data_IF_231597981164
#
_entry.id   IF_231597981164
#
_cell.length_a   1.000
_cell.length_b   1.000
_cell.length_c   1.000
_cell.angle_alpha   90.00
_cell.angle_beta   90.00
_cell.angle_gamma   90.00
#
_symmetry.space_group_name_H-M   'P 1'
#
loop_
_entity.id
_entity.type
_entity.pdbx_description
1 polymer ?
#
# COMPACT_ATOMS: atom_id res chain seq x y z
N UNK A 1 -19.64 26.96 32.47
CA UNK A 1 -20.09 26.19 32.94
C UNK A 1 -19.49 24.66 32.20
N UNK A 2 -17.80 24.57 33.06
CA UNK A 2 -16.88 23.45 32.78
C UNK A 2 -17.65 22.13 33.14
N UNK A 3 -17.81 21.05 32.30
CA UNK A 3 -17.77 19.78 31.73
C UNK A 3 -16.08 19.47 32.06
N UNK A 4 -15.67 18.71 32.93
CA UNK A 4 -15.03 17.51 33.19
C UNK A 4 -15.10 16.27 32.70
N UNK A 5 -13.88 15.86 31.85
CA UNK A 5 -14.01 14.56 31.23
C UNK A 5 -14.15 13.44 32.30
N UNK A 6 -14.16 12.63 32.83
CA UNK A 6 -14.19 11.55 33.74
C UNK A 6 -13.29 10.31 32.74
N UNK A 7 -11.95 10.14 33.82
CA UNK A 7 -10.93 9.63 33.07
C UNK A 7 -10.88 8.41 34.03
N UNK A 8 -11.88 7.26 33.72
CA UNK A 8 -11.92 6.33 34.27
C UNK A 8 -12.77 5.34 33.31
N UNK A 9 -12.67 4.66 32.29
CA UNK A 9 -12.80 3.34 31.36
C UNK A 9 -11.97 2.73 30.39
N UNK A 10 -10.93 2.57 31.26
CA UNK A 10 -9.98 1.63 30.21
C UNK A 10 -9.09 -0.01 31.57
N UNK A 11 -10.48 -0.64 31.16
CA UNK A 11 -9.84 -2.16 31.20
C UNK A 11 -11.23 -3.00 31.89
N UNK A 12 -11.63 -3.08 30.74
CA UNK A 12 -12.45 -4.66 30.19
C UNK A 12 -12.61 -5.60 29.29
N UNK A 13 -11.18 -6.00 29.50
CA UNK A 13 -11.04 -7.05 27.94
C UNK A 13 -11.65 -7.80 28.42
N UNK A 14 -12.50 -8.77 28.00
CA UNK A 14 -13.53 -9.70 27.85
C UNK A 14 -12.88 -11.19 27.90
N UNK A 15 -12.26 -11.63 29.42
CA UNK A 15 -11.93 -13.00 29.14
C UNK A 15 -12.78 -13.86 28.79
N UNK A 16 -12.75 -14.56 27.69
CA UNK A 16 -13.81 -15.28 26.95
C UNK A 16 -13.41 -16.90 27.68
N UNK A 17 -14.27 -17.64 28.11
CA UNK A 17 -14.12 -18.94 28.86
C UNK A 17 -14.50 -20.53 28.10
N UNK A 18 -13.15 -20.38 27.19
CA UNK A 18 -13.94 -20.95 25.80
C UNK A 18 -12.33 -21.98 25.70
N UNK A 19 -11.74 -22.68 27.06
CA UNK A 19 -10.01 -23.05 26.46
C UNK A 19 -10.17 -24.47 27.47
N UNK A 20 -10.99 -25.33 27.59
CA UNK A 20 -11.08 -26.14 28.69
C UNK A 20 -10.12 -27.54 27.61
N UNK A 21 -9.31 -27.72 26.45
CA UNK A 21 -8.78 -29.24 25.98
C UNK A 21 -8.07 -28.68 25.31
N UNK A 22 -6.58 -29.09 25.32
CA UNK A 22 -5.12 -29.03 25.02
C UNK A 22 -4.69 -29.27 23.33
N UNK A 23 -6.05 -30.46 22.88
CA UNK A 23 -5.68 -30.74 21.63
C UNK A 23 -6.18 -30.13 20.70
N UNK A 24 -7.47 -29.35 21.12
CA UNK A 24 -8.41 -28.33 20.51
C UNK A 24 -8.01 -27.17 20.50
N UNK A 25 -6.68 -26.77 21.23
CA UNK A 25 -6.15 -25.33 21.71
C UNK A 25 -5.44 -25.45 20.62
N UNK A 26 -4.25 -26.00 20.15
CA UNK A 26 -3.04 -25.95 19.21
C UNK A 26 -3.79 -26.00 17.80
N UNK A 27 -5.15 -26.71 17.47
CA UNK A 27 -5.72 -26.46 16.14
C UNK A 27 -6.26 -25.56 16.06
N UNK A 28 -6.94 -25.04 17.25
CA UNK A 28 -7.54 -23.51 16.87
C UNK A 28 -6.73 -22.78 16.60
N UNK A 29 -5.30 -22.58 17.96
CA UNK A 29 -4.31 -21.46 17.99
C UNK A 29 -4.11 -20.77 16.36
N UNK A 30 -4.06 -22.19 15.67
CA UNK A 30 -3.24 -21.91 14.25
C UNK A 30 -4.03 -21.07 13.20
N UNK A 31 -5.62 -20.51 13.53
CA UNK A 31 -6.41 -19.53 12.87
C UNK A 31 -6.23 -17.95 13.73
N UNK A 32 -5.89 -18.14 14.72
CA UNK A 32 -6.15 -16.57 15.85
C UNK A 32 -4.81 -15.90 15.29
N UNK A 33 -3.76 -16.59 15.13
CA UNK A 33 -2.43 -15.69 14.84
C UNK A 33 -2.19 -15.00 13.73
N UNK A 34 -3.07 -14.85 12.96
CA UNK A 34 -2.82 -14.33 11.64
C UNK A 34 -4.09 -12.65 11.61
N UNK A 35 -4.71 -12.10 12.79
CA UNK A 35 -5.68 -11.26 12.43
C UNK A 35 -5.14 -9.62 13.24
N UNK A 36 -3.67 -9.92 13.70
CA UNK A 36 -3.54 -9.19 14.79
C UNK A 36 -2.38 -8.71 13.89
N UNK A 37 -2.45 -7.04 14.05
CA UNK A 37 -1.63 -5.30 13.65
C UNK A 37 -0.35 -6.60 13.83
N UNK A 38 0.99 -5.32 12.79
CA UNK A 38 1.98 -5.62 12.63
C UNK A 38 3.08 -5.77 14.64
N UNK A 39 2.33 -4.91 15.40
CA UNK A 39 2.52 -5.12 16.99
C UNK A 39 2.51 -6.25 17.82
N UNK A 40 1.23 -7.24 16.87
CA UNK A 40 1.20 -8.41 18.15
C UNK A 40 2.08 -9.29 17.28
N UNK A 41 2.73 -9.64 16.21
CA UNK A 41 3.53 -10.39 15.74
C UNK A 41 4.83 -10.46 16.22
N UNK A 42 5.17 -9.67 16.96
CA UNK A 42 6.90 -9.53 17.59
C UNK A 42 6.33 -10.05 19.29
N UNK A 43 5.00 -9.99 19.38
CA UNK A 43 4.77 -10.24 20.98
C UNK A 43 4.69 -11.55 21.36
N UNK A 44 3.74 -12.67 19.90
CA UNK A 44 3.37 -13.84 19.96
C UNK A 44 4.77 -14.77 19.44
N UNK A 45 5.87 -14.00 19.19
CA UNK A 45 7.03 -15.00 18.88
C UNK A 45 7.64 -15.22 20.31
N UNK A 46 7.76 -14.55 21.01
CA UNK A 46 8.40 -14.30 22.58
C UNK A 46 7.60 -15.32 22.87
N UNK A 47 6.43 -15.54 22.76
CA UNK A 47 5.77 -16.61 24.16
C UNK A 47 5.32 -17.53 23.12
N UNK A 48 5.42 -17.84 21.97
CA UNK A 48 5.31 -19.28 21.46
C UNK A 48 6.89 -20.02 21.58
N UNK A 49 8.24 -19.44 21.81
CA UNK A 49 9.22 -19.66 22.30
C UNK A 49 9.02 -20.24 23.91
N UNK A 50 8.66 -19.70 24.66
CA UNK A 50 8.45 -20.11 26.05
C UNK A 50 7.63 -21.31 26.62
N UNK A 51 6.67 -21.96 25.59
CA UNK A 51 5.98 -22.88 25.54
C UNK A 51 6.05 -24.16 25.27
N UNK A 52 7.04 -24.10 24.27
CA UNK A 52 7.86 -25.32 23.49
C UNK A 52 8.94 -26.25 23.95
N UNK A 53 9.15 -25.86 25.40
CA UNK A 53 10.25 -26.80 26.02
C UNK A 53 9.99 -28.20 26.80
N UNK A 54 8.44 -28.63 26.27
CA UNK A 54 7.79 -29.74 26.78
C UNK A 54 7.02 -30.74 25.84
N UNK A 55 7.92 -30.58 24.43
CA UNK A 55 7.00 -31.42 23.64
C UNK A 55 8.24 -32.36 22.52
N UNK A 56 7.72 -33.56 22.73
CA UNK A 56 8.79 -34.33 22.45
C UNK A 56 9.91 -33.62 20.76
N UNK A 57 10.72 -33.97 20.95
CA UNK A 57 11.40 -33.74 19.68
C UNK A 57 11.20 -34.11 18.23
N UNK A 58 10.49 -32.85 17.29
CA UNK A 58 10.29 -32.69 16.11
C UNK A 58 11.61 -32.15 16.11
N UNK A 59 12.20 -32.85 14.61
CA UNK A 59 13.19 -32.37 13.57
C UNK A 59 13.15 -30.74 13.98
N UNK A 60 14.09 -29.64 14.26
CA UNK A 60 14.39 -28.23 14.13
C UNK A 60 13.71 -28.03 12.88
N UNK A 61 14.61 -28.30 11.72
CA UNK A 61 14.25 -28.46 10.14
C UNK A 61 12.85 -28.82 9.78
N UNK A 62 12.10 -29.36 10.06
CA UNK A 62 10.70 -29.73 9.87
C UNK A 62 9.95 -29.23 10.59
N UNK A 63 9.92 -28.72 11.82
CA UNK A 63 9.36 -27.35 12.49
C UNK A 63 9.72 -26.50 11.78
N UNK A 64 10.86 -25.64 11.65
CA UNK A 64 10.89 -24.22 10.54
C UNK A 64 9.97 -24.61 9.43
N UNK A 65 9.93 -25.32 8.47
CA UNK A 65 9.71 -26.15 6.99
C UNK A 65 7.76 -25.88 7.59
N UNK A 66 7.48 -26.16 8.49
CA UNK A 66 6.02 -26.45 9.09
C UNK A 66 5.97 -24.73 9.56
N UNK A 67 6.58 -24.01 10.18
CA UNK A 67 5.99 -22.47 10.36
C UNK A 67 6.29 -21.82 8.86
N UNK A 68 6.59 -22.39 7.75
CA UNK A 68 6.66 -21.40 6.74
C UNK A 68 5.65 -21.83 5.71
N UNK A 69 4.24 -22.85 5.82
CA UNK A 69 3.67 -22.99 5.37
C UNK A 69 2.22 -22.29 5.47
N UNK A 70 2.08 -21.34 4.88
CA UNK A 70 0.92 -20.16 4.58
C UNK A 70 -0.43 -21.22 5.22
N UNK A 71 -0.88 -20.22 6.52
CA UNK A 71 -2.23 -21.21 6.58
C UNK A 71 -3.27 -21.72 5.78
N UNK A 72 -3.80 -22.66 4.70
CA UNK A 72 -4.70 -22.58 4.01
C UNK A 72 -6.21 -22.24 4.31
N UNK A 73 -6.19 -21.69 3.31
CA UNK A 73 -8.41 -21.03 3.88
C UNK A 73 -9.02 -21.77 3.48
N UNK A 74 -8.81 -22.27 2.20
CA UNK A 74 -9.42 -23.62 1.79
C UNK A 74 -9.87 -24.66 2.48
N UNK A 75 -9.22 -24.99 3.77
CA UNK A 75 -9.26 -26.49 4.96
C UNK A 75 -10.41 -26.10 5.43
N UNK A 76 -10.65 -24.47 5.03
CA UNK A 76 -11.92 -24.11 6.83
C UNK A 76 -12.88 -24.80 6.24
N UNK A 77 -13.77 -25.01 7.56
CA UNK A 77 -15.57 -25.61 7.77
C UNK A 77 -15.94 -24.12 7.65
N UNK A 78 -17.61 -24.37 7.04
CA UNK A 78 -18.39 -23.03 7.02
C UNK A 78 -18.48 -22.51 8.53
N UNK A 79 -18.29 -23.05 9.55
CA UNK A 79 -18.83 -21.90 10.62
C UNK A 79 -17.48 -21.63 10.98
N UNK A 80 -15.96 -22.12 10.91
CA UNK A 80 -14.85 -21.18 11.00
C UNK A 80 -14.90 -19.99 9.82
N UNK A 81 -15.16 -20.39 8.49
CA UNK A 81 -15.37 -19.07 7.84
C UNK A 81 -16.06 -17.74 7.73
N UNK A 82 -17.45 -18.68 8.66
CA UNK A 82 -18.57 -17.30 9.09
C UNK A 82 -17.59 -17.13 9.96
N UNK A 83 -17.25 -17.42 11.53
CA UNK A 83 -16.41 -16.65 12.18
C UNK A 83 -15.49 -15.81 12.04
N UNK A 84 -14.60 -16.26 10.76
CA UNK A 84 -13.34 -15.42 10.50
C UNK A 84 -13.78 -14.09 9.71
N UNK A 85 -15.17 -14.41 8.83
CA UNK A 85 -16.10 -13.00 8.41
C UNK A 85 -16.75 -12.19 9.29
N UNK A 86 -16.93 -12.47 10.71
CA UNK A 86 -17.31 -11.78 11.29
C UNK A 86 -16.12 -10.88 11.96
N UNK A 87 -15.39 -11.93 12.12
CA UNK A 87 -13.71 -10.55 12.62
C UNK A 87 -13.43 -10.03 11.45
N UNK A 88 -13.37 -10.10 10.20
CA UNK A 88 -12.87 -8.97 8.97
C UNK A 88 -14.10 -7.87 9.31
N UNK A 89 -15.16 -8.39 9.80
CA UNK A 89 -15.98 -7.09 9.76
C UNK A 89 -15.35 -6.32 10.79
N UNK A 90 -15.60 -7.00 11.94
CA UNK A 90 -15.22 -5.97 13.36
C UNK A 90 -13.90 -5.38 12.98
N UNK A 91 -12.62 -5.84 11.97
CA UNK A 91 -11.88 -5.56 12.09
C UNK A 91 -11.75 -4.38 11.34
N UNK A 92 -12.04 -4.41 10.27
CA UNK A 92 -12.23 -3.35 8.80
C UNK A 92 -13.58 -2.45 9.18
N UNK A 93 -14.35 -2.51 9.95
CA UNK A 93 -15.62 -1.38 10.68
C UNK A 93 -16.16 -1.43 9.45
N UNK A 94 -16.87 -3.08 8.62
CA UNK A 94 -17.42 -3.26 7.49
C UNK A 94 -19.33 -3.41 8.67
N UNK A 95 -19.83 -2.85 7.37
CA UNK A 95 -21.31 -2.88 7.59
C UNK A 95 -21.53 -3.07 6.35
N UNK A 96 -23.20 -3.70 6.52
CA UNK A 96 -24.01 -3.79 4.82
C UNK A 96 -25.04 -3.16 5.06
N UNK A 97 -25.91 -2.63 4.11
CA UNK A 97 -27.18 -2.06 4.31
C UNK A 97 -28.15 -3.06 4.42
N UNK A 98 -28.20 -4.35 3.52
CA UNK A 98 -29.00 -5.41 3.55
C UNK A 98 -28.42 -6.63 3.54
N UNK A 99 -29.03 -7.76 4.01
CA UNK A 99 -29.00 -9.21 4.44
C UNK A 99 -28.30 -9.33 2.88
N UNK A 100 -28.80 -9.00 1.85
CA UNK A 100 -28.10 -9.79 0.47
C UNK A 100 -26.98 -9.39 0.11
N UNK A 101 -26.75 -7.57 0.97
CA UNK A 101 -25.31 -7.38 0.29
C UNK A 101 -24.49 -8.01 0.82
N UNK A 102 -24.37 -8.44 2.70
CA UNK A 102 -24.00 -9.12 3.55
C UNK A 102 -23.52 -10.65 2.74
N UNK A 103 -24.39 -11.14 2.47
CA UNK A 103 -24.22 -12.47 1.58
C UNK A 103 -23.92 -12.50 0.45
N UNK A 104 -23.46 -11.73 -0.43
CA UNK A 104 -22.53 -11.33 -1.65
C UNK A 104 -21.11 -10.79 -1.13
N UNK A 105 -21.28 -10.25 -0.52
CA UNK A 105 -19.92 -9.54 0.18
C UNK A 105 -19.07 -10.90 1.19
N UNK A 106 -19.84 -11.30 2.01
CA UNK A 106 -19.57 -13.02 2.50
C UNK A 106 -19.03 -14.02 0.90
N UNK A 107 -19.80 -14.10 -0.10
CA UNK A 107 -19.11 -14.64 -1.31
C UNK A 107 -17.66 -14.20 -1.94
N UNK A 108 -17.99 -13.17 -1.66
CA UNK A 108 -16.89 -12.77 -2.30
C UNK A 108 -15.44 -12.86 -1.79
N UNK A 109 -16.00 -12.65 0.06
CA UNK A 109 -14.75 -13.20 0.67
C UNK A 109 -14.26 -14.48 0.97
N UNK A 110 -15.51 -15.18 0.85
CA UNK A 110 -15.03 -16.76 0.46
C UNK A 110 -13.95 -16.92 -0.64
N UNK A 111 -14.12 -16.33 -1.72
CA UNK A 111 -13.60 -16.87 -3.16
C UNK A 111 -12.09 -15.55 -2.92
N UNK A 112 -11.71 -14.69 -2.21
CA UNK A 112 -10.73 -13.89 -1.64
C UNK A 112 -9.84 -14.67 -1.01
N UNK A 113 -10.78 -15.72 0.33
CA UNK A 113 -9.61 -16.63 0.84
C UNK A 113 -8.73 -17.83 -0.06
N UNK A 114 -9.44 -18.23 -1.55
CA UNK A 114 -9.04 -18.91 -2.32
C UNK A 114 -8.12 -18.57 -2.93
N UNK A 115 -7.85 -17.23 -3.34
CA UNK A 115 -6.77 -15.76 -3.91
C UNK A 115 -5.60 -15.76 -3.11
N UNK A 116 -6.28 -16.29 -1.83
CA UNK A 116 -4.73 -15.88 -0.56
C UNK A 116 -4.05 -17.19 -0.71
N UNK A 117 -4.91 -18.66 -1.16
CA UNK A 117 -4.40 -19.68 -0.84
C UNK A 117 -3.56 -19.50 -2.01
N UNK A 118 -4.18 -19.60 -2.88
CA UNK A 118 -3.07 -19.60 -4.28
C UNK A 118 -1.78 -18.66 -4.18
N UNK A 119 -1.63 -17.55 -3.96
CA UNK A 119 -1.02 -16.60 -4.15
C UNK A 119 0.23 -16.97 -3.20
N UNK A 120 0.07 -17.24 -2.10
CA UNK A 120 0.73 -17.93 -1.25
C UNK A 120 1.62 -19.15 -1.63
N UNK A 121 1.07 -19.83 -2.13
CA UNK A 121 1.35 -21.28 -3.46
C UNK A 121 2.32 -21.10 -4.04
N UNK A 122 2.12 -19.97 -4.97
CA UNK A 122 2.83 -19.31 -6.19
C UNK A 122 3.95 -18.43 -5.91
N UNK A 123 3.99 -17.77 -4.76
CA UNK A 123 5.11 -17.17 -3.89
C UNK A 123 6.11 -18.35 -3.46
N UNK A 124 5.63 -19.49 -2.96
CA UNK A 124 6.51 -20.78 -2.36
C UNK A 124 7.00 -21.34 -3.56
N UNK A 125 6.06 -21.54 -4.74
CA UNK A 125 6.57 -22.20 -6.00
C UNK A 125 7.41 -21.63 -7.04
N UNK A 126 6.99 -20.63 -7.08
CA UNK A 126 7.69 -19.92 -8.68
C UNK A 126 8.54 -18.38 -7.88
N UNK A 127 7.88 -18.20 -6.90
CA UNK A 127 8.86 -17.18 -6.26
C UNK A 127 9.84 -17.53 -5.04
N UNK A 128 10.60 -16.93 -4.42
CA UNK A 128 11.39 -17.28 -2.61
C UNK A 128 10.76 -17.61 -1.62
N UNK A 129 9.09 -17.66 -1.57
CA UNK A 129 8.77 -17.55 -0.43
C UNK A 129 8.77 -16.39 0.44
N UNK A 130 8.92 -15.07 -0.36
CA UNK A 130 9.43 -13.93 0.94
C UNK A 130 8.53 -13.57 1.42
N UNK A 131 7.13 -13.20 0.87
CA UNK A 131 6.25 -12.36 1.05
C UNK A 131 4.99 -13.37 1.26
N UNK A 132 4.01 -12.34 2.29
CA UNK A 132 2.64 -13.04 2.82
C UNK A 132 1.76 -12.13 2.16
N UNK A 133 0.51 -13.37 1.73
CA UNK A 133 -0.60 -12.09 1.01
C UNK A 133 -1.74 -13.08 2.58
N UNK A 134 -2.74 -12.40 2.67
CA UNK A 134 -3.70 -12.80 4.12
C UNK A 134 -5.14 -11.64 3.35
N UNK A 135 -5.75 -11.69 4.53
CA UNK A 135 -7.10 -11.09 4.62
C UNK A 135 -6.47 -9.67 4.90
N UNK A 136 -6.91 -8.74 3.68
CA UNK A 136 -6.98 -7.43 4.31
C UNK A 136 -8.56 -6.43 4.05
N UNK A 137 -8.31 -4.96 3.61
CA UNK A 137 -9.38 -4.26 4.04
C UNK A 137 -10.28 -4.61 2.32
N UNK A 138 -9.84 -5.34 1.77
CA UNK A 138 -10.35 -5.53 -0.01
C UNK A 138 -10.58 -6.72 0.12
N UNK A 139 -11.20 -7.50 1.43
CA UNK A 139 -11.09 -9.42 1.18
C UNK A 139 -13.21 -9.61 1.02
N UNK A 140 -13.67 -8.19 0.79
CA UNK A 140 -14.99 -8.44 0.40
C UNK A 140 -15.01 -7.76 -0.95
N UNK A 141 -14.06 -7.61 -1.59
CA UNK A 141 -14.35 -6.86 -2.74
C UNK A 141 -14.07 -7.98 -3.53
N UNK A 142 -14.59 -8.49 -5.48
CA UNK A 142 -14.48 -8.43 -6.34
C UNK A 142 -12.96 -8.18 -6.48
N UNK A 143 -12.28 -8.92 -7.65
CA UNK A 143 -11.56 -8.34 -8.47
C UNK A 143 -11.54 -6.96 -9.40
N UNK A 144 -12.22 -7.57 -10.14
CA UNK A 144 -13.20 -6.09 -10.72
C UNK A 144 -13.80 -4.85 -10.52
N UNK A 145 -14.11 -5.01 -8.94
CA UNK A 145 -14.51 -3.76 -7.99
C UNK A 145 -13.10 -3.06 -7.41
N UNK A 146 -12.14 -4.20 -7.31
CA UNK A 146 -10.79 -3.61 -6.79
C UNK A 146 -9.68 -3.30 -7.91
N UNK A 147 -10.46 -3.75 -9.41
CA UNK A 147 -9.35 -3.01 -10.38
C UNK A 147 -9.59 -1.58 -10.78
N UNK A 148 -11.26 -1.69 -10.83
CA UNK A 148 -11.89 -0.03 -10.57
C UNK A 148 -12.08 0.88 -9.85
N UNK A 149 -11.94 0.34 -8.38
CA UNK A 149 -12.06 1.26 -7.47
C UNK A 149 -10.26 1.63 -6.78
N UNK A 150 -9.64 1.34 -7.44
CA UNK A 150 -7.94 0.95 -6.36
C UNK A 150 -7.22 1.66 -7.98
N UNK A 151 -7.13 1.13 -8.56
CA UNK A 151 -6.49 1.06 -9.89
C UNK A 151 -6.85 2.11 -11.06
N UNK A 152 -6.10 2.71 -11.45
CA UNK A 152 -6.03 3.84 -12.20
C UNK A 152 -5.14 4.60 -13.07
N UNK A 153 -4.58 4.25 -13.36
CA UNK A 153 -3.39 4.34 -14.16
C UNK A 153 -3.71 3.79 -15.35
N UNK A 154 -3.63 5.22 -16.36
CA UNK A 154 -3.55 5.04 -17.66
C UNK A 154 -2.94 5.41 -18.43
N UNK A 155 -1.98 4.97 -19.43
CA UNK A 155 -0.79 5.31 -20.02
C UNK A 155 -1.07 6.15 -21.39
N UNK A 156 -0.33 7.21 -21.51
CA UNK A 156 -0.68 8.26 -22.77
C UNK A 156 0.59 7.82 -23.31
N UNK A 157 0.47 8.29 -24.91
CA UNK A 157 1.59 7.99 -26.12
C UNK A 157 2.08 9.06 -26.08
N UNK A 158 2.09 10.01 -25.79
CA UNK A 158 2.94 11.18 -25.99
C UNK A 158 3.04 12.00 -24.85
N UNK A 159 4.19 11.38 -24.11
CA UNK A 159 4.71 12.55 -23.10
C UNK A 159 5.74 13.18 -23.24
N UNK A 160 6.08 14.45 -22.92
CA UNK A 160 6.93 15.28 -22.77
C UNK A 160 8.42 15.27 -21.66
N UNK A 161 7.95 14.31 -20.91
CA UNK A 161 9.20 13.88 -20.14
C UNK A 161 10.47 13.65 -20.83
N UNK A 162 11.85 14.22 -20.12
CA UNK A 162 12.74 14.67 -21.07
C UNK A 162 13.44 12.80 -19.65
N UNK A 163 14.13 12.21 -20.58
CA UNK A 163 14.49 11.06 -19.99
C UNK A 163 16.24 11.27 -19.65
N UNK A 164 16.25 10.99 -18.33
CA UNK A 164 17.81 11.52 -17.68
C UNK A 164 18.86 10.19 -17.38
N UNK A 165 19.65 10.23 -17.50
CA UNK A 165 20.84 9.06 -16.98
C UNK A 165 21.27 9.21 -15.85
N UNK A 166 21.52 8.91 -14.49
CA UNK A 166 22.16 9.16 -13.48
C UNK A 166 23.43 8.64 -13.71
N UNK A 167 24.31 8.77 -13.02
CA UNK A 167 25.98 8.22 -12.72
C UNK A 167 25.91 7.53 -11.55
N UNK A 168 25.57 6.59 -12.09
CA UNK A 168 26.03 5.12 -10.76
C UNK A 168 26.43 4.95 -10.68
N UNK A 169 28.45 5.16 -10.64
CA UNK A 169 29.42 5.52 -10.55
C UNK A 169 29.71 5.72 -8.94
N UNK A 170 28.98 7.41 -8.58
CA UNK A 170 28.98 7.90 -7.28
C UNK A 170 28.48 7.56 -5.92
N UNK A 171 27.65 6.18 -6.81
CA UNK A 171 26.79 6.38 -5.26
C UNK A 171 27.99 5.48 -3.88
N UNK A 172 28.08 5.63 -3.41
CA UNK A 172 28.74 5.27 -2.27
C UNK A 172 27.94 4.57 -1.27
N UNK A 173 26.13 4.68 -1.06
CA UNK A 173 25.71 3.29 -0.11
C UNK A 173 24.94 2.34 -1.33
N UNK A 174 24.24 1.44 -0.10
CA UNK A 174 23.36 0.64 -0.50
C UNK A 174 21.79 0.29 -0.09
N UNK A 175 21.76 1.40 0.78
CA UNK A 175 20.56 1.38 1.54
C UNK A 175 20.63 3.02 1.85
N UNK A 176 18.53 2.86 1.80
CA UNK A 176 18.14 4.06 1.97
C UNK A 176 16.50 3.88 2.21
N UNK A 177 15.84 4.85 2.88
CA UNK A 177 14.38 5.07 2.84
C UNK A 177 14.12 6.43 3.43
N UNK A 178 13.55 6.73 2.54
CA UNK A 178 13.41 8.53 3.28
C UNK A 178 12.16 8.56 3.43
N UNK A 179 11.31 7.55 3.48
CA UNK A 179 10.19 7.82 4.32
C UNK A 179 10.17 8.49 5.48
N UNK A 180 9.40 9.52 5.71
CA UNK A 180 9.45 10.89 6.85
C UNK A 180 10.45 11.88 7.12
N UNK A 181 11.44 11.25 5.72
CA UNK A 181 12.17 12.43 5.69
C UNK A 181 12.03 13.30 4.51
N UNK A 182 12.12 12.76 3.35
CA UNK A 182 10.89 13.44 2.27
C UNK A 182 9.77 13.12 1.92
N UNK A 183 8.90 12.50 2.84
CA UNK A 183 7.45 11.99 2.80
C UNK A 183 6.96 12.35 3.52
N UNK A 184 5.25 12.88 2.87
CA UNK A 184 4.30 13.24 3.85
C UNK A 184 4.03 12.12 4.51
N UNK A 185 3.13 12.10 5.25
CA UNK A 185 2.44 10.77 5.88
C UNK A 185 1.50 9.63 4.98
N UNK A 186 1.67 9.01 4.78
CA UNK A 186 0.65 7.69 3.75
C UNK A 186 -1.00 8.24 3.86
N UNK A 187 -1.03 8.47 2.77
CA UNK A 187 -2.41 8.66 2.05
C UNK A 187 -3.48 8.05 1.74
N UNK A 188 -4.74 8.10 1.53
CA UNK A 188 -5.94 7.03 1.06
C UNK A 188 -6.73 7.54 0.38
N UNK A 189 -6.55 6.49 -1.04
CA UNK A 189 -7.27 7.30 -2.26
C UNK A 189 -8.85 6.94 -1.96
N UNK A 190 -9.24 6.21 -1.28
CA UNK A 190 -10.51 5.58 -1.02
C UNK A 190 -10.88 4.55 -2.30
N UNK A 191 -11.91 4.57 -2.54
CA UNK A 191 -13.15 3.53 -3.34
C UNK A 191 -13.11 4.74 -5.12
N UNK A 192 -11.89 4.90 -5.34
CA UNK A 192 -11.57 6.34 -6.24
C UNK A 192 -10.36 6.13 -7.09
N UNK A 193 -10.31 5.68 -8.34
CA UNK A 193 -9.11 5.69 -9.48
C UNK A 193 -8.15 6.40 -9.79
N UNK A 194 -7.78 6.93 -8.55
CA UNK A 194 -7.09 8.57 -8.53
C UNK A 194 -5.59 8.28 -8.37
N UNK A 195 -5.24 7.03 -8.20
CA UNK A 195 -3.63 6.78 -7.49
C UNK A 195 -2.79 7.17 -8.36
N UNK A 196 -2.97 7.64 -9.64
CA UNK A 196 -2.04 8.86 -11.16
C UNK A 196 -1.85 10.04 -10.18
N UNK A 197 -2.80 10.65 -9.47
CA UNK A 197 -2.91 12.33 -9.02
C UNK A 197 -2.50 12.32 -7.47
N UNK A 198 -2.36 10.63 -6.71
CA UNK A 198 -1.91 10.52 -5.43
C UNK A 198 -0.43 10.47 -5.66
N UNK A 199 0.01 9.41 -6.30
CA UNK A 199 1.35 9.28 -7.03
C UNK A 199 2.52 10.62 -7.38
N UNK A 200 1.76 11.36 -8.22
CA UNK A 200 2.01 12.88 -8.88
C UNK A 200 2.39 14.01 -7.28
N UNK A 201 1.52 13.95 -6.55
CA UNK A 201 1.01 14.91 -5.80
C UNK A 201 2.63 14.36 -4.78
N UNK A 202 2.79 13.44 -4.40
CA UNK A 202 3.24 12.69 -3.50
C UNK A 202 5.05 13.20 -3.96
N UNK A 203 5.16 12.76 -5.07
CA UNK A 203 6.19 13.25 -5.87
C UNK A 203 6.81 14.67 -5.99
N UNK A 204 5.85 15.02 -5.94
CA UNK A 204 5.84 16.69 -5.97
C UNK A 204 5.88 17.70 -4.49
N UNK A 205 5.53 16.20 -3.71
CA UNK A 205 5.71 16.69 -2.05
C UNK A 205 7.18 16.63 -1.83
N UNK A 206 7.68 15.26 -2.52
CA UNK A 206 8.91 14.86 -2.25
C UNK A 206 9.94 15.76 -2.54
N UNK A 207 9.93 15.86 -3.96
CA UNK A 207 10.96 17.27 -4.43
C UNK A 207 11.20 18.45 -3.47
N UNK A 208 9.56 18.76 -3.48
CA UNK A 208 9.79 20.14 -2.75
C UNK A 208 9.70 19.84 -1.09
N UNK A 209 10.28 19.02 -0.72
CA UNK A 209 10.89 18.43 0.95
C UNK A 209 12.38 19.04 0.42
N UNK A 210 12.60 17.78 -0.37
CA UNK A 210 14.12 17.88 -0.18
C UNK A 210 14.52 19.40 -0.62
N UNK A 211 14.24 19.89 -1.69
CA UNK A 211 14.82 21.28 -2.03
C UNK A 211 14.36 22.16 -0.81
N UNK A 212 13.74 21.94 0.10
CA UNK A 212 13.75 23.01 1.24
C UNK A 212 12.75 24.12 1.13
N UNK A 213 11.42 23.57 0.35
CA UNK A 213 9.94 24.68 -0.13
C UNK A 213 9.28 24.16 0.67
N UNK A 214 9.09 23.00 1.16
CA UNK A 214 7.81 22.52 1.90
C UNK A 214 8.49 21.75 3.15
N UNK A 215 7.92 21.05 4.48
CA UNK A 215 8.30 20.28 5.19
C UNK A 215 7.20 19.08 5.25
N UNK A 216 7.56 17.76 5.77
CA UNK A 216 6.96 16.82 6.07
C UNK A 216 5.68 16.97 6.36
N UNK A 217 5.08 18.09 7.22
CA UNK A 217 4.03 18.49 7.43
C UNK A 217 2.83 18.88 6.41
N UNK A 218 3.37 19.47 5.59
CA UNK A 218 3.14 20.30 4.55
C UNK A 218 2.40 19.22 3.40
N UNK A 219 1.08 18.51 3.50
CA UNK A 219 0.46 18.02 2.38
C UNK A 219 -0.07 18.66 1.27
N UNK A 220 0.10 18.09 0.21
CA UNK A 220 -0.83 18.90 -1.13
C UNK A 220 -1.86 18.43 -1.62
N UNK A 221 -2.80 18.88 -2.14
CA UNK A 221 -3.84 18.15 -2.92
C UNK A 221 -3.98 17.50 -3.68
N UNK A 222 -3.89 16.18 -3.29
CA UNK A 222 -4.36 15.05 -4.76
C UNK A 222 -5.73 15.42 -5.07
N UNK A 223 -6.34 15.91 -4.84
CA UNK A 223 -8.27 16.54 -4.80
C UNK A 223 -7.92 17.64 -6.34
N UNK A 224 -7.32 18.63 -6.11
CA UNK A 224 -7.30 19.60 -6.70
C UNK A 224 -6.76 19.01 -8.05
N UNK A 225 -5.48 18.12 -8.37
CA UNK A 225 -5.37 17.32 -9.51
C UNK A 225 -6.62 16.18 -9.92
N UNK A 226 -7.18 15.16 -9.32
CA UNK A 226 -8.27 14.42 -9.07
C UNK A 226 -9.23 15.01 -10.40
N UNK A 227 -9.74 16.65 -9.79
CA UNK A 227 -10.93 17.36 -10.08
C UNK A 227 -10.86 18.91 -11.48
N UNK A 228 -9.84 19.06 -11.12
CA UNK A 228 -9.27 20.54 -12.46
C UNK A 228 -8.55 19.57 -13.43
N UNK A 229 -7.54 18.38 -13.49
CA UNK A 229 -7.26 18.05 -14.56
C UNK A 229 -8.32 18.00 -15.28
N UNK A 230 -8.20 18.40 -17.02
CA UNK A 230 -9.02 18.06 -17.47
C UNK A 230 -8.67 17.39 -19.32
N UNK A 231 -7.54 16.56 -18.84
CA UNK A 231 -6.81 15.85 -19.55
C UNK A 231 -7.78 13.95 -19.19
N UNK A 232 -7.27 13.89 -18.23
CA UNK A 232 -7.23 12.54 -17.58
C UNK A 232 -9.33 12.85 -17.12
N UNK A 233 -9.56 11.42 -15.89
CA UNK A 233 -10.94 11.62 -16.08
C UNK A 233 -11.01 11.17 -14.64
N UNK A 234 -10.39 11.72 -13.90
CA UNK A 234 -10.80 11.72 -12.09
C UNK A 234 -10.33 10.40 -11.74
N UNK A 235 -12.09 9.64 -11.31
CA UNK A 235 -11.78 8.74 -10.47
C UNK A 235 -11.56 7.46 -11.73
N UNK A 236 -12.11 7.78 -12.79
CA UNK A 236 -11.94 6.83 -13.97
C UNK A 236 -10.29 6.54 -14.26
N UNK A 237 -9.49 7.27 -13.66
CA UNK A 237 -8.30 7.17 -13.76
C UNK A 237 -7.49 8.15 -14.54
N UNK A 238 -6.08 8.49 -14.85
CA UNK A 238 -4.97 9.11 -15.42
C UNK A 238 -3.77 8.52 -15.56
N UNK A 239 -3.05 9.46 -15.62
CA UNK A 239 -1.53 9.43 -15.84
C UNK A 239 -0.42 10.50 -15.27
N UNK A 240 -0.12 10.02 -14.32
CA UNK A 240 1.12 11.21 -13.82
C UNK A 240 1.93 12.12 -14.42
N UNK A 241 2.53 11.99 -15.81
CA UNK A 241 3.10 12.88 -16.66
C UNK A 241 1.74 14.16 -16.89
N UNK A 242 0.68 13.98 -16.92
CA UNK A 242 -0.11 15.07 -17.32
C UNK A 242 -0.76 15.12 -15.96
N UNK A 243 -0.80 15.11 -14.84
CA UNK A 243 -0.79 15.30 -13.39
C UNK A 243 0.44 16.20 -13.19
N UNK A 244 1.43 15.99 -13.50
CA UNK A 244 2.88 17.13 -13.30
C UNK A 244 2.39 18.18 -14.63
N UNK A 245 2.34 17.97 -15.38
CA UNK A 245 1.63 19.13 -16.48
C UNK A 245 0.48 19.45 -16.16
N UNK A 246 -0.28 19.47 -15.27
CA UNK A 246 -1.25 20.18 -14.91
C UNK A 246 -1.61 21.19 -13.79
N UNK A 247 -0.46 21.13 -13.23
CA UNK A 247 0.18 21.40 -12.25
C UNK A 247 1.15 22.57 -12.10
N UNK A 248 1.69 22.36 -13.52
CA UNK A 248 2.65 23.22 -14.33
C UNK A 248 1.93 24.13 -14.91
N UNK A 249 0.54 23.80 -15.87
CA UNK A 249 -0.19 25.05 -16.38
C UNK A 249 -0.74 25.41 -15.65
N UNK A 250 -1.19 25.47 -14.81
CA UNK A 250 -1.81 25.49 -13.66
C UNK A 250 -1.58 26.98 -12.12
N UNK A 251 -0.46 26.52 -12.95
CA UNK A 251 0.74 27.43 -11.99
C UNK A 251 1.08 27.14 -10.76
N UNK A 252 0.25 25.92 -9.83
CA UNK A 252 0.96 25.61 -9.13
C UNK A 252 -0.21 24.78 -8.47
N UNK A 253 -0.07 23.91 -7.00
CA UNK A 253 -1.24 22.74 -6.34
C UNK A 253 -1.39 23.31 -4.82
N UNK A 254 -2.32 23.39 -4.32
CA UNK A 254 -2.73 23.93 -3.16
C UNK A 254 -2.43 22.62 -1.96
N UNK A 255 -2.69 23.14 -0.65
CA UNK A 255 -2.22 22.04 0.56
C UNK A 255 -3.84 21.13 0.41
N UNK A 256 -3.62 20.53 0.99
CA UNK A 256 -4.89 19.30 1.25
C UNK A 256 -5.16 20.09 2.50
N UNK A 257 -5.41 20.49 3.03
CA UNK A 257 -6.23 21.15 4.18
C UNK A 257 -7.17 22.52 3.94
N UNK A 258 -6.28 23.33 2.51
CA UNK A 258 -7.04 24.31 1.80
C UNK A 258 -8.28 23.76 0.49
N UNK A 259 -7.63 22.29 0.20
CA UNK A 259 -8.59 22.06 -1.00
C UNK A 259 -8.67 20.26 -0.53
N UNK A 260 -9.65 19.89 0.46
CA UNK A 260 -9.16 18.77 0.95
C UNK A 260 -10.01 17.54 -0.08
N UNK A 261 -9.15 16.29 0.42
CA UNK A 261 -9.88 14.94 -0.54
C UNK A 261 -11.32 14.62 -0.39
N UNK A 262 -12.25 14.42 -1.27
CA UNK A 262 -13.61 14.39 -1.23
C UNK A 262 -14.01 13.07 -2.45
N UNK A 263 -13.07 13.14 -3.34
CA UNK A 263 -13.64 11.83 -4.28
C UNK A 263 -13.51 10.43 -3.36
N UNK A 264 -13.25 9.93 -2.36
CA UNK A 264 -13.25 8.90 -1.51
C UNK A 264 -14.27 7.67 -1.83
N UNK A 265 -15.40 8.14 -2.92
CA UNK A 265 -16.46 7.38 -2.97
C UNK A 265 -16.79 7.25 -4.19
N UNK A 266 -16.00 7.14 -5.62
CA UNK A 266 -15.69 7.40 -6.89
C UNK A 266 -16.65 8.42 -7.46
N UNK A 267 -16.60 9.68 -6.73
CA UNK A 267 -17.13 10.79 -6.95
C UNK A 267 -16.04 12.24 -7.49
N UNK A 268 -15.84 12.34 -8.51
CA UNK A 268 -15.09 13.13 -8.97
C UNK A 268 -15.21 14.58 -8.45
N UNK A 269 -16.23 15.05 -8.28
CA UNK A 269 -16.37 16.54 -8.26
C UNK A 269 -16.71 17.52 -9.35
N UNK A 270 -16.63 18.83 -8.82
CA UNK A 270 -15.90 19.80 -9.92
C UNK A 270 -14.68 20.75 -9.21
N UNK A 271 -14.37 21.31 -9.88
CA UNK A 271 -13.28 21.70 -10.21
C UNK A 271 -13.44 22.86 -9.08
N UNK A 272 -12.87 23.49 -8.29
CA UNK A 272 -13.02 24.64 -7.33
C UNK A 272 -11.47 25.56 -6.75
N UNK A 273 -10.19 25.14 -7.34
CA UNK A 273 -9.21 26.16 -7.21
C UNK A 273 -8.80 27.24 -6.86
N UNK A 274 -7.84 27.65 -6.02
CA UNK A 274 -7.79 28.89 -5.99
C UNK A 274 -6.35 29.41 -5.87
N UNK A 275 -5.68 30.22 -7.07
CA UNK A 275 -4.45 30.14 -7.45
C UNK A 275 -3.81 31.08 -6.27
N UNK A 276 -4.66 31.92 -5.27
CA UNK A 276 -4.40 32.33 -4.61
C UNK A 276 -3.96 31.15 -3.20
N UNK A 277 -3.71 30.36 -2.96
CA UNK A 277 -3.40 29.36 -1.97
C UNK A 277 -2.56 27.87 -2.36
N UNK A 278 -1.66 28.24 -3.88
CA UNK A 278 -1.13 27.62 -4.34
C UNK A 278 0.28 27.75 -3.48
N UNK A 279 0.82 26.79 -3.10
CA UNK A 279 2.13 26.65 -2.09
C UNK A 279 3.57 26.39 -3.33
N UNK A 280 3.45 25.47 -3.66
CA UNK A 280 4.65 24.82 -5.40
C UNK A 280 3.72 24.71 -6.31
N UNK A 281 5.07 25.03 -7.54
CA UNK A 281 4.50 24.48 -8.91
C UNK A 281 5.89 23.25 -9.49
N UNK A 282 4.91 23.00 -10.25
CA UNK A 282 6.08 22.01 -11.21
C UNK A 282 7.01 22.85 -12.57
N UNK A 283 7.89 23.01 -12.33
CA UNK A 283 8.91 23.78 -13.42
C UNK A 283 9.28 22.61 -14.50
N UNK A 284 9.54 21.46 -14.19
CA UNK A 284 10.00 20.49 -14.76
C UNK A 284 9.67 19.05 -14.41
N UNK A 285 9.66 17.99 -14.96
CA UNK A 285 9.56 16.70 -14.66
C UNK A 285 10.25 15.67 -15.57
N UNK A 286 11.04 14.42 -15.11
CA UNK A 286 11.84 13.68 -15.48
C UNK A 286 11.58 12.24 -15.92
N UNK A 287 11.82 11.31 -16.56
CA UNK A 287 11.45 10.00 -16.64
C UNK A 287 13.36 9.61 -16.33
N UNK A 288 13.50 8.53 -15.73
CA UNK A 288 14.72 7.70 -16.17
C UNK A 288 14.91 6.59 -16.55
N UNK A 289 15.72 5.89 -16.95
CA UNK A 289 15.74 5.22 -18.23
C UNK A 289 15.25 3.77 -17.91
N UNK A 290 15.62 3.53 -16.79
CA UNK A 290 16.08 1.76 -16.19
C UNK A 290 15.79 1.27 -14.62
N UNK A 291 15.75 0.23 -14.21
CA UNK A 291 15.88 0.16 -12.52
C UNK A 291 17.53 0.49 -12.50
N UNK A 292 17.96 0.59 -13.05
CA UNK A 292 19.26 0.98 -12.09
C UNK A 292 19.51 2.28 -12.26
N UNK A 293 19.70 3.05 -13.05
CA UNK A 293 18.97 4.39 -13.21
C UNK A 293 18.27 5.31 -11.80
N UNK A 294 16.78 3.97 -11.55
CA UNK A 294 16.01 4.27 -10.36
C UNK A 294 16.66 3.74 -9.21
N UNK A 295 17.50 3.06 -9.03
CA UNK A 295 18.22 2.31 -7.21
C UNK A 295 19.06 3.57 -7.45
N UNK A 296 20.14 4.01 -8.45
CA UNK A 296 21.07 5.39 -8.41
C UNK A 296 20.33 6.58 -7.63
N UNK A 297 19.45 7.25 -8.01
CA UNK A 297 18.58 8.23 -7.88
C UNK A 297 18.35 8.01 -6.91
N UNK A 298 17.25 7.17 -6.37
CA UNK A 298 16.91 6.67 -4.87
C UNK A 298 17.58 6.74 -3.89
N UNK A 299 19.25 6.10 -4.27
CA UNK A 299 20.40 5.93 -3.05
C UNK A 299 20.80 7.03 -2.74
N UNK A 300 20.66 8.06 -3.99
CA UNK A 300 21.20 9.49 -4.56
C UNK A 300 20.79 10.52 -3.45
N UNK A 301 19.60 10.72 -4.34
CA UNK A 301 18.91 12.36 -4.44
C UNK A 301 17.65 11.91 -3.70
N UNK A 302 16.44 11.16 -4.47
CA UNK A 302 15.48 11.23 -3.02
C UNK A 302 14.26 10.28 -3.63
N UNK A 303 12.96 10.40 -3.11
CA UNK A 303 11.75 9.29 -4.42
C UNK A 303 11.47 9.27 -5.15
N UNK A 304 10.44 8.31 -5.81
CA UNK A 304 10.50 8.47 -7.70
C UNK A 304 8.86 7.94 -7.42
N UNK A 305 8.13 8.70 -8.53
CA UNK A 305 6.93 8.59 -8.45
C UNK A 305 6.77 7.01 -9.66
N UNK A 306 6.47 6.30 -9.65
CA UNK A 306 6.32 4.84 -10.44
C UNK A 306 5.26 4.51 -10.90
N UNK A 307 4.96 3.81 -11.98
CA UNK A 307 3.45 3.03 -12.36
C UNK A 307 3.93 1.84 -12.26
N UNK A 308 2.75 0.76 -11.60
CA UNK A 308 3.50 -0.35 -11.82
C UNK A 308 2.21 -1.82 -11.89
N UNK A 309 2.44 -2.46 -12.17
CA UNK A 309 0.93 -3.79 -12.21
C UNK A 309 0.92 -4.49 -10.48
N UNK A 310 -0.22 -3.98 -9.97
CA UNK A 310 -0.72 -4.05 -8.82
C UNK A 310 -2.10 -5.01 -8.51
N UNK A 311 -2.59 -5.91 -9.83
CA UNK A 311 -3.57 -6.14 -9.95
C UNK A 311 -3.49 -7.52 -8.32
N UNK A 312 -2.39 -8.06 -8.05
CA UNK A 312 -1.92 -9.07 -7.48
C UNK A 312 -2.02 -8.18 -5.69
N UNK A 313 -1.96 -6.95 -5.56
CA UNK A 313 -1.09 -6.56 -4.59
C UNK A 313 -3.11 -6.52 -2.94
N UNK A 314 -3.66 -6.72 -3.82
CA UNK A 314 -5.27 -6.46 -2.79
C UNK A 314 -4.74 -7.45 -1.65
N UNK A 315 -4.57 -8.66 -1.50
CA UNK A 315 -4.27 -9.56 -0.50
C UNK A 315 -2.36 -9.63 0.15
N UNK A 316 -1.32 -8.57 0.09
CA UNK A 316 -0.05 -8.40 0.31
C UNK A 316 -0.59 -8.08 1.84
N UNK A 317 0.32 -8.66 2.88
CA UNK A 317 0.93 -8.32 3.89
C UNK A 317 1.64 -8.04 4.55
N UNK A 318 2.76 -8.99 3.96
CA UNK A 318 4.07 -8.28 4.28
C UNK A 318 5.73 -8.96 3.83
N UNK A 319 6.41 -8.72 3.88
CA UNK A 319 7.63 -9.56 3.16
C UNK A 319 7.77 -8.82 1.71
N UNK A 320 8.52 -9.36 0.88
CA UNK A 320 9.25 -9.10 -0.38
C UNK A 320 8.43 -9.84 -1.40
N UNK A 321 7.79 -9.07 -2.13
CA UNK A 321 7.11 -9.75 -3.84
C UNK A 321 8.19 -10.08 -4.44
N UNK A 322 7.73 -11.03 -4.77
CA UNK A 322 8.99 -11.83 -5.79
C UNK A 322 7.86 -12.46 -6.84
N UNK A 323 6.58 -12.38 -7.16
CA UNK A 323 6.16 -12.59 -8.10
C UNK A 323 4.92 -11.93 -8.71
N UNK A 324 4.52 -11.21 -9.90
CA UNK A 324 3.89 -10.17 -10.34
C UNK A 324 3.13 -10.12 -11.43
N UNK A 325 2.25 -9.66 -11.63
CA UNK A 325 1.63 -9.24 -12.67
C UNK A 325 2.80 -8.64 -13.71
N UNK A 326 2.43 -8.25 -15.10
CA UNK A 326 2.97 -7.12 -16.00
C UNK A 326 1.79 -6.14 -16.51
N UNK A 327 0.65 -6.35 -16.08
CA UNK A 327 0.00 -5.20 -17.02
C UNK A 327 -0.05 -4.03 -15.83
N UNK A 328 0.80 -3.29 -16.47
CA UNK A 328 0.89 -1.58 -15.35
C UNK A 328 -0.79 -1.21 -15.34
N UNK A 329 -1.26 -0.63 -14.28
CA UNK A 329 -2.37 -0.80 -13.62
C UNK A 329 -2.58 0.43 -12.57
N UNK A 330 -1.89 0.70 -11.78
CA UNK A 330 -1.93 1.55 -10.69
C UNK A 330 0.20 2.38 -10.16
N UNK A 331 -0.37 3.90 -9.75
CA UNK A 331 1.20 4.56 -9.42
C UNK A 331 1.12 4.85 -8.37
N UNK A 332 2.58 4.51 -7.59
CA UNK A 332 2.85 4.86 -6.73
C UNK A 332 4.21 5.53 -6.47
N UNK A 333 5.04 5.42 -5.21
CA UNK A 333 5.96 6.03 -4.77
C UNK A 333 6.88 4.67 -4.23
N UNK A 334 8.36 5.00 -4.95
CA UNK A 334 9.47 4.00 -4.64
C UNK A 334 10.13 5.15 -3.74
N UNK A 335 10.30 4.84 -2.29
CA UNK A 335 10.44 5.89 -1.70
C UNK A 335 12.12 5.64 -0.86
N UNK A 336 12.67 4.31 -1.23
CA UNK A 336 14.04 3.78 -0.37
C UNK A 336 13.79 2.46 -1.47
N UNK A 337 15.35 2.07 -1.23
CA UNK A 337 15.90 0.37 -1.80
C UNK A 337 17.19 0.32 -0.54
N UNK A 338 16.86 -1.01 -1.14
CA UNK A 338 17.81 -1.77 -0.07
C UNK A 338 18.37 -2.60 -1.12
N UNK A 339 19.61 -2.83 -1.50
CA UNK A 339 19.95 -3.64 -2.48
C UNK A 339 21.24 -4.41 -1.76
N UNK A 340 21.34 -4.39 -0.46
CA UNK A 340 21.96 -6.05 0.14
C UNK A 340 21.13 -6.89 0.51
N UNK A 341 19.73 -6.61 0.36
CA UNK A 341 18.64 -7.57 0.89
C UNK A 341 18.24 -7.68 -0.02
N UNK A 342 17.77 -6.93 -1.36
CA UNK A 342 17.41 -7.08 -2.75
C UNK A 342 15.89 -6.59 -2.63
N UNK A 343 15.82 -5.62 -1.92
CA UNK A 343 14.39 -4.80 -1.92
C UNK A 343 14.09 -3.22 -2.38
N UNK A 344 13.25 -2.94 -3.38
CA UNK A 344 12.33 -1.68 -3.07
C UNK A 344 11.45 -1.34 -1.98
N UNK A 345 11.74 -0.46 -1.45
CA UNK A 345 10.80 0.19 -0.05
C UNK A 345 9.44 1.30 -1.22
N UNK A 346 8.71 0.69 -1.53
CA UNK A 346 7.45 1.20 -2.47
C UNK A 346 6.26 1.70 -0.90
N UNK A 347 5.62 3.13 -0.84
CA UNK A 347 4.71 3.94 -0.41
C UNK A 347 3.51 3.84 -1.23
N UNK A 348 2.60 3.06 -1.13
CA UNK A 348 0.86 3.38 -1.49
C UNK A 348 -0.09 4.07 -1.19
N UNK A 349 -1.11 4.38 -1.74
CA UNK A 349 -1.96 5.64 -1.14
C UNK A 349 -3.42 4.52 -1.07
N UNK A 350 -3.27 3.32 -0.19
CA UNK A 350 -4.18 2.65 0.26
C UNK A 350 -4.69 2.65 1.94
N UNK A 351 -4.00 4.35 2.13
CA UNK A 351 -3.82 3.94 4.39
C UNK A 351 -3.00 3.51 4.77
N UNK A 352 -2.92 3.58 6.09
CA UNK A 352 -2.05 2.48 7.14
C UNK A 352 -2.32 1.06 7.40
N UNK A 353 -3.71 0.92 7.25
CA UNK A 353 -4.08 -0.04 7.32
C UNK A 353 -3.94 -1.55 6.18
N UNK A 354 -3.10 -1.40 5.48
CA UNK A 354 -2.93 -2.09 4.17
C UNK A 354 -1.48 -2.43 4.42
N UNK A 355 -0.96 -3.49 4.19
CA UNK A 355 0.63 -3.83 3.79
C UNK A 355 1.61 -3.93 5.20
N UNK A 356 2.59 -3.10 5.16
CA UNK A 356 3.47 -3.06 6.03
C UNK A 356 3.45 -1.65 6.05
N UNK A 357 2.33 -0.93 7.04
CA UNK A 357 1.91 0.46 7.38
C UNK A 357 1.51 1.38 6.41
N UNK A 358 1.12 0.84 5.03
CA UNK A 358 0.58 1.43 3.60
C UNK A 358 1.72 1.46 2.78
N UNK A 359 3.24 0.52 2.94
CA UNK A 359 3.77 -0.13 2.23
C UNK A 359 4.17 -1.23 2.04
N UNK A 360 4.49 -1.72 0.53
CA UNK A 360 5.19 -2.92 0.07
C UNK A 360 6.35 -2.71 -0.41
N UNK A 361 6.86 -4.24 -0.63
CA UNK A 361 8.34 -4.19 -0.61
C UNK A 361 8.28 -5.07 -1.95
N UNK A 362 9.27 -4.61 -3.08
CA UNK A 362 9.00 -5.41 -3.90
C UNK A 362 10.68 -6.38 -4.46
N UNK A 363 10.85 -6.71 -4.70
CA UNK A 363 12.57 -7.35 -5.41
C UNK A 363 13.17 -6.34 -6.08
N UNK A 364 14.07 -6.30 -6.10
CA UNK A 364 15.22 -5.63 -6.84
C UNK A 364 15.90 -6.48 -8.27
N UNK A 365 16.42 -5.61 -9.15
CA UNK A 365 17.51 -5.92 -10.16
C UNK A 365 16.38 -6.83 -11.20
N UNK A 366 15.26 -7.28 -10.85
CA UNK A 366 14.27 -7.86 -12.44
C UNK A 366 13.38 -7.11 -12.14
N UNK A 367 13.08 -6.24 -12.42
CA UNK A 367 11.97 -5.10 -12.51
C UNK A 367 10.84 -5.60 -12.29
N UNK A 368 10.92 -5.91 -10.83
CA UNK A 368 9.36 -6.59 -10.30
C UNK A 368 7.89 -5.60 -10.63
N UNK A 369 7.15 -6.30 -10.80
CA UNK A 369 5.94 -5.22 -11.23
C UNK A 369 6.23 -4.25 -11.99
N UNK A 370 6.95 -4.69 -12.92
CA UNK A 370 6.72 -3.48 -13.70
C UNK A 370 7.65 -2.45 -13.21
N UNK A 371 8.33 -1.66 -12.09
CA UNK A 371 8.69 -0.71 -11.73
C UNK A 371 9.38 0.28 -12.16
N UNK A 372 9.71 0.23 -13.22
CA UNK A 372 10.62 0.85 -13.71
C UNK A 372 10.08 1.11 -15.49
N UNK A 373 8.67 1.06 -15.27
CA UNK A 373 8.07 1.61 -16.28
C UNK A 373 7.55 2.55 -16.71
N UNK A 374 7.61 3.48 -15.67
CA UNK A 374 7.52 4.96 -15.90
C UNK A 374 7.99 5.62 -14.63
N UNK A 375 8.71 5.97 -14.33
CA UNK A 375 9.89 6.45 -13.09
C UNK A 375 10.03 7.32 -13.61
N UNK A 376 9.18 8.16 -12.90
CA UNK A 376 9.78 9.88 -12.78
C UNK A 376 9.88 10.72 -11.59
N UNK A 377 10.70 12.09 -11.68
CA UNK A 377 10.58 12.78 -10.44
C UNK A 377 10.41 14.36 -11.25
N UNK A 378 10.41 15.61 -10.02
CA UNK A 378 10.18 16.93 -10.60
C UNK A 378 11.21 17.61 -9.88
N UNK A 379 11.31 18.99 -10.63
CA UNK A 379 12.16 19.94 -10.04
C UNK A 379 10.69 21.47 -10.06
N UNK A 380 10.93 21.44 -8.43
CA UNK A 380 9.56 22.35 -8.27
C UNK A 380 10.19 23.63 -7.41
N UNK A 381 9.29 24.97 -8.11
CA UNK A 381 9.44 25.84 -7.15
C UNK A 381 8.44 26.80 -5.90
N UNK A 382 8.41 27.64 -5.63
CA UNK A 382 7.62 28.53 -4.65
C UNK A 382 6.69 28.83 -5.96
N UNK A 383 5.91 29.06 -5.26
CA UNK A 383 4.41 30.38 -5.88
C UNK A 383 4.25 31.51 -5.21
#
# INVERSE_FOLDING_TARGET
MYYQKDESETSNIIKSPIFRDKETFLYKNRYAVFIFSSIAALGLFAYSTNYLNETPTMNSELYESYLKIPMKYGELDEYSTIDLFKQYKTNFSRSYETDDEESLRYTNFKNFLTIIDKRNEDEFIYGSGKSLHGITKFADLTEDEFKKGFLGYRPTYDTNAIVKEVDTELVNRTVVNWANIYTTAVKDQGYCGSCWAFSATEQIESDSIRMGLLTVDDALSPEQIVQCDNIDYGCEGGNTDTAFEYVMNAGGIERDSDYPYTSYYDVTGECTSDTTKYMVTVNEYYSLKDEDDMIAYTLSTGPLSVCVAASTWSSYVSGIITSCDTDVDHCVQAVGVNTDEGYWIVRNSWGTDWGLEGYIWLETGVDMCMISYDPKYTITTLV
#
